data_IF_306527567434
#
_entry.id   IF_306527567434
#
_cell.length_a   1.000
_cell.length_b   1.000
_cell.length_c   1.000
_cell.angle_alpha   90.00
_cell.angle_beta   90.00
_cell.angle_gamma   90.00
#
_symmetry.space_group_name_H-M   'P 1'
#
loop_
_entity.id
_entity.type
_entity.pdbx_description
1 polymer ?
#
# COMPACT_ATOMS: atom_id res chain seq x y z
N UNK A 1 8.51 -58.91 15.36
CA UNK A 1 9.53 -58.72 16.17
C UNK A 1 8.72 -58.08 17.55
N UNK A 2 8.78 -58.57 19.02
CA UNK A 2 8.08 -58.22 19.66
C UNK A 2 9.19 -57.26 20.86
N UNK A 3 8.92 -56.43 21.55
CA UNK A 3 9.97 -55.93 22.26
C UNK A 3 10.01 -56.58 23.88
N UNK A 4 11.70 -56.54 24.12
CA UNK A 4 12.05 -57.38 25.00
C UNK A 4 11.49 -57.32 26.61
N UNK A 5 10.59 -58.15 26.97
CA UNK A 5 9.88 -58.16 27.89
C UNK A 5 10.62 -57.65 29.35
N UNK A 6 9.99 -56.04 29.91
CA UNK A 6 11.06 -55.69 30.75
C UNK A 6 11.66 -54.27 30.39
N UNK A 7 11.83 -54.05 29.60
CA UNK A 7 12.44 -52.97 28.10
C UNK A 7 11.95 -51.60 28.85
N UNK A 8 12.57 -50.76 29.46
CA UNK A 8 12.44 -49.31 29.79
C UNK A 8 12.18 -48.88 28.28
N UNK A 9 11.09 -47.71 27.81
CA UNK A 9 11.20 -47.11 26.08
C UNK A 9 11.24 -45.43 26.36
N UNK A 10 12.03 -44.98 25.46
CA UNK A 10 11.76 -43.43 25.74
C UNK A 10 10.62 -42.77 25.52
N UNK A 11 9.53 -43.44 25.22
CA UNK A 11 8.07 -43.00 25.10
C UNK A 11 7.24 -43.11 26.81
N UNK A 12 7.92 -43.69 27.56
CA UNK A 12 7.19 -44.16 28.77
C UNK A 12 7.58 -43.73 30.20
N UNK A 13 9.25 -42.49 29.43
CA UNK A 13 9.46 -41.55 31.15
C UNK A 13 9.63 -40.43 30.60
N UNK A 14 8.76 -39.74 31.83
CA UNK A 14 8.11 -38.53 32.22
C UNK A 14 9.80 -37.74 32.14
N UNK A 15 10.70 -38.09 32.18
CA UNK A 15 12.16 -37.23 32.38
C UNK A 15 13.04 -36.95 31.26
N UNK A 16 12.56 -37.01 30.32
CA UNK A 16 13.21 -36.92 28.84
C UNK A 16 13.09 -35.67 28.90
N UNK A 17 14.21 -34.83 28.45
CA UNK A 17 14.55 -33.56 28.05
C UNK A 17 13.97 -33.08 26.74
N UNK A 18 13.28 -32.42 26.08
CA UNK A 18 12.70 -31.58 25.16
C UNK A 18 13.54 -30.98 24.54
N UNK A 19 14.34 -31.20 22.91
CA UNK A 19 14.94 -30.39 22.39
C UNK A 19 14.20 -29.20 22.19
N UNK A 20 14.25 -28.09 22.08
CA UNK A 20 13.58 -26.89 20.61
C UNK A 20 14.43 -26.59 19.93
N UNK A 21 13.98 -26.68 18.76
CA UNK A 21 14.36 -26.45 17.55
C UNK A 21 15.01 -24.61 17.82
N UNK A 22 15.96 -24.57 17.57
CA UNK A 22 16.95 -22.79 17.57
C UNK A 22 16.35 -22.35 16.30
N UNK A 23 15.92 -22.81 15.34
CA UNK A 23 15.57 -22.39 13.98
C UNK A 23 14.11 -21.66 14.43
N UNK A 24 13.93 -20.30 14.14
CA UNK A 24 12.59 -19.95 14.27
C UNK A 24 11.99 -19.41 12.71
N UNK A 25 11.21 -20.28 12.21
CA UNK A 25 11.03 -19.53 10.90
C UNK A 25 9.50 -18.66 11.16
N UNK A 26 10.09 -17.17 10.85
CA UNK A 26 8.72 -16.26 10.60
C UNK A 26 7.58 -16.33 9.07
N UNK A 27 7.15 -16.73 8.95
CA UNK A 27 6.01 -16.45 8.04
C UNK A 27 5.52 -15.21 7.88
N UNK A 28 5.38 -14.67 9.45
CA UNK A 28 4.83 -13.24 8.82
C UNK A 28 4.62 -12.30 7.95
N UNK A 29 3.70 -11.92 7.01
CA UNK A 29 4.51 -11.12 5.78
C UNK A 29 5.06 -9.68 5.95
N UNK A 30 6.05 -9.15 5.26
CA UNK A 30 6.63 -8.09 6.01
C UNK A 30 6.48 -7.39 4.67
N UNK A 31 5.40 -7.64 3.96
CA UNK A 31 5.38 -6.71 2.09
C UNK A 31 4.64 -4.82 2.76
N UNK A 32 5.17 -4.22 1.67
CA UNK A 32 4.70 -3.00 2.04
C UNK A 32 4.57 -2.18 0.62
N UNK A 33 4.25 -3.28 -0.05
CA UNK A 33 4.28 -2.43 -1.59
C UNK A 33 4.17 -1.29 -2.30
N UNK A 34 3.64 -0.25 -2.02
CA UNK A 34 3.39 1.06 -2.11
C UNK A 34 4.63 1.75 -1.30
N UNK A 35 4.49 1.86 0.23
CA UNK A 35 5.79 2.35 0.90
C UNK A 35 6.93 2.05 0.47
N UNK A 36 7.31 0.74 -0.41
CA UNK A 36 8.53 0.61 -0.70
C UNK A 36 9.01 0.66 -2.22
N UNK A 37 7.92 0.96 -2.99
CA UNK A 37 8.00 1.67 -4.09
C UNK A 37 8.02 3.23 -4.45
N UNK A 38 7.21 4.20 -3.40
CA UNK A 38 7.51 5.58 -3.46
C UNK A 38 8.49 6.26 -3.28
N UNK A 39 8.95 7.16 -3.68
CA UNK A 39 10.27 7.70 -2.58
C UNK A 39 10.08 8.08 -1.33
N UNK A 40 11.04 8.46 -0.71
CA UNK A 40 11.19 8.90 0.70
C UNK A 40 12.13 10.14 0.90
N UNK A 41 11.14 11.11 1.72
CA UNK A 41 11.96 12.44 1.68
C UNK A 41 11.59 12.71 2.89
N UNK A 42 11.71 14.21 3.60
CA UNK A 42 11.93 14.75 4.74
C UNK A 42 10.82 15.73 4.59
N UNK A 43 10.41 16.30 5.73
CA UNK A 43 10.08 17.77 5.88
C UNK A 43 9.98 18.26 6.89
N UNK A 44 10.11 19.35 7.61
CA UNK A 44 10.23 19.91 8.93
C UNK A 44 9.13 21.15 9.29
N UNK A 45 7.45 20.52 8.76
CA UNK A 45 6.26 21.33 8.90
C UNK A 45 5.41 19.91 9.53
N UNK A 46 4.39 20.34 10.24
CA UNK A 46 3.52 19.45 10.38
C UNK A 46 1.87 19.35 9.48
N UNK A 47 2.19 20.35 8.40
CA UNK A 47 2.03 20.51 7.47
C UNK A 47 2.47 20.73 6.04
N UNK A 48 3.36 19.91 5.45
CA UNK A 48 3.90 19.92 4.49
C UNK A 48 3.08 20.42 3.38
N UNK A 49 3.49 21.99 2.62
CA UNK A 49 2.53 22.32 1.22
C UNK A 49 3.31 21.63 0.24
N UNK A 50 2.70 21.83 -1.18
CA UNK A 50 3.25 21.91 -2.41
C UNK A 50 2.62 22.26 -3.67
N UNK A 51 3.09 22.94 -4.38
CA UNK A 51 2.21 23.81 -5.47
C UNK A 51 2.02 22.46 -6.73
N UNK A 52 0.52 22.91 -7.05
CA UNK A 52 0.15 21.91 -8.42
C UNK A 52 0.07 22.70 -9.02
N UNK A 53 0.18 22.58 -11.06
CA UNK A 53 -0.08 23.87 -11.90
C UNK A 53 -0.69 23.38 -12.81
N UNK A 54 -1.36 23.38 -13.96
CA UNK A 54 -1.36 22.91 -14.75
C UNK A 54 -1.48 23.72 -15.89
N UNK A 55 -0.84 23.40 -17.25
CA UNK A 55 -0.85 23.89 -18.82
C UNK A 55 -1.80 23.81 -19.48
N UNK A 56 -2.28 25.12 -19.81
CA UNK A 56 -3.74 25.16 -20.77
C UNK A 56 -3.83 24.01 -21.63
N UNK A 57 -4.54 23.72 -22.09
CA UNK A 57 -4.99 22.26 -22.90
C UNK A 57 -4.98 23.17 -24.51
N UNK A 58 -3.99 22.33 -25.54
CA UNK A 58 -4.24 22.70 -27.22
C UNK A 58 -5.19 23.21 -27.44
N UNK A 59 -4.71 23.98 -28.24
CA UNK A 59 -5.99 24.55 -29.17
C UNK A 59 -5.94 25.71 -30.38
N UNK A 60 -6.66 26.10 -30.99
CA UNK A 60 -6.07 26.58 -32.14
C UNK A 60 -5.41 27.58 -32.35
N UNK A 61 -4.03 27.99 -32.48
CA UNK A 61 -3.07 29.15 -32.34
C UNK A 61 -2.77 29.84 -33.34
N UNK A 62 -3.57 30.26 -34.61
CA UNK A 62 -3.57 30.80 -35.30
C UNK A 62 -3.86 31.95 -35.40
N UNK A 63 -2.75 33.14 -35.43
CA UNK A 63 -3.14 34.76 -35.75
C UNK A 63 -2.67 34.79 -37.36
N UNK A 64 -3.74 36.18 -37.17
CA UNK A 64 -3.47 37.25 -38.15
C UNK A 64 -1.99 37.84 -38.31
N UNK A 65 -1.87 38.24 -39.90
CA UNK A 65 -0.59 38.63 -40.22
C UNK A 65 -0.65 40.68 -39.57
N UNK A 66 -0.19 40.63 -38.79
CA UNK A 66 -0.16 42.30 -38.17
C UNK A 66 -1.29 42.29 -37.21
N UNK A 67 -1.64 41.32 -36.39
CA UNK A 67 -2.65 41.72 -35.43
C UNK A 67 -1.65 41.82 -33.75
N UNK A 68 -2.83 42.76 -33.45
CA UNK A 68 -2.27 42.99 -31.69
C UNK A 68 -2.35 41.98 -30.92
N UNK A 69 -1.58 42.25 -29.85
CA UNK A 69 -1.11 41.30 -28.45
C UNK A 69 -2.14 41.29 -27.68
N UNK A 70 -2.97 39.96 -27.73
CA UNK A 70 -3.85 40.01 -26.37
C UNK A 70 -3.34 39.74 -25.21
N UNK A 71 -3.53 39.43 -24.01
CA UNK A 71 -2.87 38.70 -22.93
C UNK A 71 -4.20 38.08 -21.75
N UNK A 72 -3.12 36.90 -21.83
CA UNK A 72 -4.45 35.58 -20.99
C UNK A 72 -4.03 36.42 -19.54
N UNK A 73 -4.93 36.36 -19.20
CA UNK A 73 -4.89 36.09 -17.16
C UNK A 73 -3.86 35.36 -16.69
N UNK A 74 -3.26 35.18 -15.98
CA UNK A 74 -2.42 34.33 -15.25
C UNK A 74 -3.16 33.78 -13.81
N UNK A 75 -3.53 32.49 -13.91
CA UNK A 75 -4.31 31.37 -13.40
C UNK A 75 -3.09 31.61 -11.62
N UNK A 76 -3.60 32.07 -10.49
CA UNK A 76 -2.97 31.45 -9.83
C UNK A 76 -2.49 30.08 -9.41
N UNK A 77 -1.64 29.24 -9.37
CA UNK A 77 -1.27 27.52 -8.80
C UNK A 77 -2.09 27.50 -7.19
N UNK A 78 -2.55 25.70 -7.47
CA UNK A 78 -3.19 25.28 -6.33
C UNK A 78 -2.21 24.95 -5.65
N UNK A 79 -2.50 25.29 -3.92
CA UNK A 79 -1.47 25.02 -3.10
C UNK A 79 -2.09 23.51 -2.15
N UNK A 80 -1.47 22.66 -2.66
CA UNK A 80 -2.15 21.22 -1.76
C UNK A 80 -1.02 20.78 -0.63
N UNK A 81 -1.59 20.12 0.26
CA UNK A 81 -1.39 20.27 2.02
C UNK A 81 -1.59 18.56 2.42
N UNK A 82 -0.72 18.28 3.05
CA UNK A 82 -1.13 16.95 4.31
C UNK A 82 -0.91 17.00 6.05
N UNK A 83 -1.50 16.76 6.28
CA UNK A 83 -0.92 16.72 8.04
C UNK A 83 0.08 15.48 8.58
N UNK A 84 0.85 15.46 9.36
CA UNK A 84 1.49 14.51 9.54
C UNK A 84 0.86 13.30 10.58
N UNK A 85 1.21 12.35 10.91
CA UNK A 85 0.50 11.19 11.38
C UNK A 85 1.88 10.97 12.01
N UNK A 86 1.69 11.11 13.60
CA UNK A 86 2.60 10.08 14.22
C UNK A 86 2.03 8.22 14.56
N UNK A 87 3.22 7.63 14.06
CA UNK A 87 3.34 6.19 14.67
C UNK A 87 4.01 5.81 15.55
N UNK A 88 3.33 4.80 16.45
CA UNK A 88 4.20 3.92 17.13
C UNK A 88 4.04 3.11 17.66
N UNK A 89 5.24 2.29 17.96
CA UNK A 89 4.76 1.04 19.09
C UNK A 89 5.74 0.63 20.02
N UNK A 90 5.11 0.35 20.58
CA UNK A 90 6.12 0.07 22.57
C UNK A 90 6.21 -1.43 22.66
N UNK A 91 7.47 -1.96 23.49
CA UNK A 91 7.03 -2.92 24.07
C UNK A 91 7.96 -2.77 25.55
N UNK A 92 7.85 -3.81 26.56
CA UNK A 92 8.61 -4.18 27.75
C UNK A 92 8.80 -5.53 27.88
N UNK A 93 10.09 -5.70 28.46
CA UNK A 93 11.16 -6.63 28.80
C UNK A 93 11.33 -6.63 30.02
N UNK A 94 10.58 -7.88 30.88
CA UNK A 94 11.45 -7.91 32.49
C UNK A 94 13.50 -8.05 32.35
N UNK A 95 13.88 -7.61 33.31
CA UNK A 95 15.39 -7.37 33.71
C UNK A 95 15.80 -9.35 33.68
N UNK A 96 14.86 -10.01 34.15
CA UNK A 96 15.18 -11.21 34.29
C UNK A 96 15.12 -12.26 32.64
N UNK A 97 13.95 -11.57 31.92
CA UNK A 97 13.90 -12.01 30.47
C UNK A 97 15.21 -11.82 29.69
N UNK A 98 15.49 -10.86 29.58
CA UNK A 98 17.15 -10.18 29.03
C UNK A 98 18.23 -10.86 29.41
N UNK A 99 18.12 -10.81 31.11
CA UNK A 99 19.23 -12.06 31.41
C UNK A 99 19.12 -13.81 30.95
N UNK A 100 18.42 -14.27 30.55
CA UNK A 100 18.39 -15.71 30.65
C UNK A 100 17.93 -15.93 29.05
N UNK A 101 19.01 -17.11 28.42
CA UNK A 101 18.98 -17.20 27.05
C UNK A 101 17.41 -17.79 26.63
N UNK A 102 17.11 -17.35 25.16
CA UNK A 102 15.92 -17.09 24.63
C UNK A 102 16.21 -18.29 23.26
N UNK A 103 15.66 -18.89 22.97
CA UNK A 103 15.72 -19.90 22.15
C UNK A 103 15.83 -18.51 20.28
N UNK A 104 16.81 -18.53 19.39
CA UNK A 104 16.72 -17.62 18.55
C UNK A 104 16.78 -16.29 19.00
N UNK A 105 16.61 -15.91 20.36
CA UNK A 105 16.63 -14.53 20.86
C UNK A 105 15.65 -13.82 20.46
N UNK A 106 14.41 -14.51 20.56
CA UNK A 106 13.43 -13.66 19.87
C UNK A 106 12.79 -12.48 20.95
N UNK A 107 12.57 -13.06 22.33
CA UNK A 107 12.41 -12.23 23.42
C UNK A 107 13.42 -11.36 24.04
N UNK A 108 14.40 -11.12 23.42
CA UNK A 108 15.52 -9.75 23.60
C UNK A 108 15.02 -8.78 22.98
N UNK A 109 15.44 -7.54 23.20
CA UNK A 109 15.46 -6.07 22.44
C UNK A 109 15.42 -5.58 21.57
N UNK A 110 16.55 -6.51 21.00
CA UNK A 110 17.03 -5.62 19.56
C UNK A 110 16.17 -6.81 18.75
N UNK A 111 15.81 -7.82 18.69
CA UNK A 111 14.96 -8.04 17.75
C UNK A 111 13.65 -7.88 18.11
N UNK A 112 13.21 -7.08 19.33
CA UNK A 112 11.80 -6.66 19.81
C UNK A 112 11.15 -5.36 18.61
N UNK A 113 12.61 -4.70 18.96
CA UNK A 113 13.33 -3.37 18.15
C UNK A 113 12.57 -3.44 16.62
N UNK A 114 13.52 -4.68 16.00
CA UNK A 114 13.38 -4.67 14.64
C UNK A 114 11.99 -5.41 14.64
N UNK A 115 11.15 -6.25 15.12
CA UNK A 115 9.91 -6.43 14.77
C UNK A 115 8.67 -5.30 14.67
N UNK A 116 9.49 -4.29 16.11
CA UNK A 116 8.51 -3.12 15.83
C UNK A 116 8.71 -2.26 14.97
N UNK A 117 9.87 -2.06 14.31
CA UNK A 117 10.11 -1.05 12.83
C UNK A 117 9.03 -1.46 11.67
N UNK A 118 9.44 -2.98 11.59
CA UNK A 118 8.68 -4.05 10.31
C UNK A 118 6.76 -3.21 10.77
N UNK A 119 6.86 -3.72 12.05
CA UNK A 119 5.01 -3.59 12.44
C UNK A 119 4.70 -1.92 12.12
N UNK A 120 5.44 -0.84 12.03
CA UNK A 120 5.49 0.52 11.76
C UNK A 120 4.89 0.46 10.16
N UNK A 121 6.30 0.21 9.63
CA UNK A 121 6.13 0.35 7.96
C UNK A 121 4.74 -0.45 7.51
N UNK A 122 4.43 -1.48 8.18
CA UNK A 122 2.83 -1.86 8.00
C UNK A 122 1.56 -1.01 8.27
N UNK A 123 2.30 -0.30 9.41
CA UNK A 123 1.16 0.86 9.70
C UNK A 123 0.62 1.71 8.88
N UNK A 124 1.68 2.12 8.41
CA UNK A 124 2.45 2.91 7.33
C UNK A 124 1.79 2.72 5.76
N UNK A 125 1.90 1.43 5.02
CA UNK A 125 0.95 0.93 4.49
C UNK A 125 -0.47 1.03 4.68
N UNK A 126 -1.17 0.81 5.46
CA UNK A 126 -2.10 0.53 6.24
C UNK A 126 -2.58 1.96 5.83
N UNK A 127 -2.47 3.03 6.46
CA UNK A 127 -2.86 4.26 6.61
C UNK A 127 -2.80 4.60 5.06
N UNK A 128 -1.94 3.92 4.10
CA UNK A 128 -1.51 4.78 2.85
C UNK A 128 -2.81 4.18 2.21
N UNK A 129 -3.41 2.99 2.12
CA UNK A 129 -4.77 1.95 1.53
C UNK A 129 -6.05 2.30 2.00
N UNK A 130 -5.91 2.57 3.50
CA UNK A 130 -7.02 2.88 4.17
C UNK A 130 -8.20 4.02 3.50
N UNK A 131 -9.37 3.99 4.38
CA UNK A 131 -10.38 5.16 3.72
C UNK A 131 -10.25 6.49 4.50
N UNK A 132 -9.00 7.17 5.29
CA UNK A 132 -8.34 7.70 6.12
C UNK A 132 -8.46 9.04 5.07
N UNK A 133 -9.15 10.16 5.91
CA UNK A 133 -9.06 11.80 5.48
C UNK A 133 -7.84 12.48 6.28
N UNK A 134 -7.50 13.31 5.82
CA UNK A 134 -6.34 14.32 6.64
C UNK A 134 -7.20 14.79 7.73
N UNK A 135 -6.66 14.97 8.57
CA UNK A 135 -6.81 15.50 10.05
C UNK A 135 -6.49 16.45 10.68
N UNK A 136 -6.23 17.79 10.82
CA UNK A 136 -5.51 19.06 11.74
C UNK A 136 -6.01 18.41 13.04
N UNK A 137 -7.11 18.11 13.75
CA UNK A 137 -7.23 17.46 15.16
C UNK A 137 -6.88 16.46 15.33
N UNK A 138 -6.31 16.30 17.15
CA UNK A 138 -5.32 15.26 17.35
C UNK A 138 -6.82 13.80 17.98
N UNK A 139 -6.35 12.77 17.63
CA UNK A 139 -5.14 12.73 16.64
C UNK A 139 -5.11 13.12 15.47
N UNK A 140 -3.38 14.08 14.93
CA UNK A 140 -3.42 14.07 13.57
C UNK A 140 -3.51 13.16 12.63
N UNK A 141 -3.91 12.92 11.68
CA UNK A 141 -4.15 11.46 10.61
C UNK A 141 -3.27 12.22 9.06
N UNK A 142 -2.95 11.67 8.73
CA UNK A 142 -2.06 11.83 7.00
C UNK A 142 -3.23 11.11 6.01
N UNK A 143 -3.41 11.63 4.87
CA UNK A 143 -4.59 11.67 3.90
C UNK A 143 -4.35 10.19 3.10
N UNK A 144 -5.14 8.89 3.08
CA UNK A 144 -4.69 7.88 2.21
C UNK A 144 -4.84 8.57 1.01
N UNK A 145 -4.61 7.55 -0.11
CA UNK A 145 -4.52 7.16 -1.22
C UNK A 145 -5.91 7.58 -1.65
N UNK A 146 -6.94 6.77 -0.92
CA UNK A 146 -8.05 6.95 -1.34
C UNK A 146 -8.90 8.15 -1.55
N UNK A 147 -8.34 8.76 -0.40
CA UNK A 147 -8.94 10.61 0.10
C UNK A 147 -8.47 11.56 -1.13
N UNK A 148 -7.51 11.22 -1.83
CA UNK A 148 -6.64 11.71 -2.53
C UNK A 148 -7.55 12.05 -4.08
N UNK A 149 -7.89 10.78 -4.48
CA UNK A 149 -8.18 10.36 -5.31
C UNK A 149 -9.77 11.12 -6.16
N UNK A 150 -9.57 12.06 -7.18
CA UNK A 150 -11.13 12.61 -7.52
C UNK A 150 -11.39 12.57 -9.08
N UNK A 151 -10.14 12.70 -9.73
CA UNK A 151 -10.34 12.63 -11.05
C UNK A 151 -10.58 11.58 -11.81
N UNK A 152 -9.31 10.34 -11.80
CA UNK A 152 -9.17 9.12 -12.57
C UNK A 152 -10.39 8.36 -11.46
N UNK A 153 -11.37 8.13 -11.57
CA UNK A 153 -11.87 6.98 -10.16
C UNK A 153 -13.09 6.47 -11.32
N UNK A 154 -13.46 4.96 -10.99
CA UNK A 154 -14.21 3.91 -11.44
C UNK A 154 -14.74 3.40 -10.00
N UNK A 155 -15.87 4.33 -9.48
CA UNK A 155 -16.81 3.87 -8.48
C UNK A 155 -18.08 2.62 -8.40
N UNK A 156 -18.16 1.86 -7.80
CA UNK A 156 -20.10 1.18 -7.41
C UNK A 156 -20.89 2.28 -7.75
N UNK A 157 -22.44 2.09 -7.87
CA UNK A 157 -23.46 2.90 -7.23
C UNK A 157 -23.36 3.69 -6.38
N UNK A 158 -23.74 4.83 -6.34
CA UNK A 158 -23.98 5.24 -5.20
C UNK A 158 -23.02 5.93 -3.83
N UNK A 159 -21.66 5.32 -4.55
CA UNK A 159 -20.14 5.89 -4.23
C UNK A 159 -19.60 7.08 -4.49
N UNK A 160 -19.31 8.12 -3.88
CA UNK A 160 -18.49 8.99 -4.24
C UNK A 160 -16.77 9.26 -4.03
N UNK A 161 -16.19 10.08 -4.90
CA UNK A 161 -15.12 10.34 -4.43
C UNK A 161 -14.49 11.33 -3.01
N UNK A 162 -13.19 11.02 -2.48
CA UNK A 162 -12.70 11.96 -1.76
C UNK A 162 -12.18 13.54 -2.79
N UNK A 163 -11.03 13.69 -2.19
CA UNK A 163 -10.87 15.05 -2.74
C UNK A 163 -10.08 15.67 -1.67
N UNK A 164 -8.92 16.52 -2.29
CA UNK A 164 -8.49 17.54 -1.37
C UNK A 164 -9.75 18.68 -1.41
N UNK A 165 -9.62 19.69 -0.46
CA UNK A 165 -10.50 20.61 -0.19
C UNK A 165 -9.56 21.88 -0.26
N UNK A 166 -9.55 22.89 -0.87
CA UNK A 166 -8.63 23.83 -0.50
C UNK A 166 -8.55 24.80 0.47
N UNK A 167 -10.02 25.07 0.58
CA UNK A 167 -10.39 25.95 1.96
C UNK A 167 -10.32 25.42 3.25
N UNK A 168 -10.06 23.97 3.56
CA UNK A 168 -9.78 23.54 4.61
C UNK A 168 -8.60 23.10 4.77
N UNK A 169 -7.49 23.00 3.59
CA UNK A 169 -6.62 22.20 3.68
C UNK A 169 -6.34 20.53 4.21
N UNK A 170 -7.37 20.00 3.72
CA UNK A 170 -7.35 18.48 4.18
C UNK A 170 -8.01 17.86 3.20
N UNK A 171 -7.66 16.75 2.64
CA UNK A 171 -8.61 15.60 2.09
C UNK A 171 -10.22 15.70 2.40
N UNK A 172 -10.96 14.81 1.97
CA UNK A 172 -12.34 14.00 2.58
C UNK A 172 -12.48 13.00 1.99
N UNK A 173 -12.76 11.71 2.80
CA UNK A 173 -13.22 10.64 2.42
C UNK A 173 -13.86 10.30 1.89
N UNK A 174 -13.58 9.03 1.05
CA UNK A 174 -14.18 8.94 0.01
C UNK A 174 -15.42 8.26 0.53
N UNK A 175 -16.59 7.83 -0.01
CA UNK A 175 -18.20 7.39 0.35
C UNK A 175 -18.09 5.93 -0.46
N UNK A 176 -18.05 4.90 -0.08
CA UNK A 176 -18.39 3.47 -0.61
C UNK A 176 -19.52 3.33 -1.54
N UNK A 177 -19.52 2.58 -2.61
CA UNK A 177 -20.33 2.49 -3.54
C UNK A 177 -21.14 0.91 -3.07
N UNK A 178 -21.89 0.54 -4.57
CA UNK A 178 -22.00 -0.94 -4.45
C UNK A 178 -20.91 -1.89 -4.75
N UNK A 179 -20.93 -3.20 -4.20
CA UNK A 179 -19.94 -3.89 -4.28
C UNK A 179 -19.98 -4.65 -5.97
N UNK A 180 -18.52 -4.84 -6.67
CA UNK A 180 -18.93 -5.72 -7.97
C UNK A 180 -17.61 -6.34 -8.61
N UNK A 181 -17.60 -6.84 -9.22
CA UNK A 181 -16.63 -7.77 -9.89
C UNK A 181 -15.30 -7.06 -10.42
N UNK A 182 -13.99 -7.12 -10.28
CA UNK A 182 -13.22 -6.56 -11.29
C UNK A 182 -12.98 -7.02 -12.91
N UNK A 183 -13.48 -6.04 -13.33
CA UNK A 183 -13.42 -6.44 -15.37
C UNK A 183 -12.47 -5.72 -15.88
N UNK A 184 -11.88 -5.92 -16.86
CA UNK A 184 -11.04 -6.03 -17.80
C UNK A 184 -11.69 -3.71 -18.19
N UNK A 185 -12.68 -4.05 -18.41
CA UNK A 185 -13.66 -2.95 -19.08
C UNK A 185 -13.10 -1.92 -18.40
N UNK A 186 -13.19 -1.97 -16.47
CA UNK A 186 -13.24 -0.94 -15.50
C UNK A 186 -11.89 -0.53 -15.20
N UNK A 187 -10.89 -1.54 -15.80
CA UNK A 187 -9.08 -0.93 -15.69
C UNK A 187 -9.12 -0.08 -17.11
N UNK A 188 -9.62 -0.39 -18.47
CA UNK A 188 -9.97 0.41 -19.45
C UNK A 188 -10.11 1.49 -18.91
N UNK A 189 -11.30 1.59 -18.16
CA UNK A 189 -11.85 3.06 -18.24
C UNK A 189 -10.84 4.00 -17.22
N UNK A 190 -10.71 3.53 -16.09
CA UNK A 190 -9.70 4.41 -15.53
C UNK A 190 -8.21 4.82 -16.17
N UNK A 191 -7.86 3.79 -17.15
CA UNK A 191 -6.58 4.36 -17.97
C UNK A 191 -6.95 4.68 -19.04
N UNK A 192 -8.23 4.73 -18.93
CA UNK A 192 -8.11 6.23 -20.73
C UNK A 192 -8.19 7.36 -19.91
N UNK A 193 -9.29 7.60 -18.87
CA UNK A 193 -9.48 8.72 -17.79
C UNK A 193 -7.78 9.37 -17.33
N UNK A 194 -6.92 8.25 -16.97
CA UNK A 194 -5.49 8.65 -16.59
C UNK A 194 -4.47 9.37 -17.88
N UNK A 195 -4.76 8.94 -18.85
CA UNK A 195 -4.60 9.06 -19.85
C UNK A 195 -5.01 10.38 -20.52
N UNK A 196 -5.81 10.78 -20.87
CA UNK A 196 -6.59 12.09 -20.92
C UNK A 196 -6.35 13.08 -19.85
N UNK A 197 -5.75 12.38 -18.81
CA UNK A 197 -5.61 13.72 -17.61
C UNK A 197 -4.15 13.82 -17.44
N UNK A 198 -3.16 13.48 -18.88
CA UNK A 198 -2.01 13.19 -18.48
C UNK A 198 -1.13 12.31 -17.30
N UNK A 199 -1.95 11.30 -16.73
CA UNK A 199 -1.02 10.21 -15.72
C UNK A 199 -0.69 9.02 -16.55
N UNK A 200 0.73 8.91 -15.94
CA UNK A 200 1.50 7.37 -16.66
C UNK A 200 1.50 6.43 -15.57
N UNK A 201 0.43 5.77 -15.57
CA UNK A 201 0.06 4.61 -14.70
C UNK A 201 1.18 3.62 -14.86
N UNK A 202 2.00 3.25 -13.84
CA UNK A 202 3.13 1.95 -14.02
C UNK A 202 2.45 0.71 -13.10
N UNK A 203 2.03 1.35 -12.20
CA UNK A 203 1.61 0.08 -10.90
C UNK A 203 0.44 0.02 -10.43
N UNK A 204 -0.24 -1.05 -10.46
CA UNK A 204 -1.84 -1.24 -10.19
C UNK A 204 -1.22 -2.01 -8.92
N UNK A 205 -2.16 -1.61 -7.21
CA UNK A 205 -1.61 -2.12 -6.16
C UNK A 205 -2.89 -2.49 -5.84
N UNK A 206 -3.67 -4.00 -5.96
CA UNK A 206 -4.63 -4.73 -5.10
C UNK A 206 -4.39 -5.58 -4.07
N UNK A 207 -5.47 -5.80 -3.69
CA UNK A 207 -5.88 -7.00 -2.83
C UNK A 207 -5.64 -8.20 -3.58
N UNK A 208 -5.20 -9.78 -3.32
CA UNK A 208 -4.97 -10.63 -3.54
C UNK A 208 -6.40 -11.22 -4.03
N UNK A 209 -7.09 -10.94 -3.48
CA UNK A 209 -8.20 -11.56 -4.12
C UNK A 209 -8.67 -10.50 -5.53
N UNK A 210 -8.52 -9.66 -5.58
CA UNK A 210 -8.85 -8.60 -7.01
C UNK A 210 -7.24 -9.04 -7.99
N UNK A 211 -6.39 -9.28 -7.15
CA UNK A 211 -5.00 -10.16 -8.01
C UNK A 211 -5.64 -11.50 -9.16
N UNK A 212 -6.32 -12.17 -8.25
CA UNK A 212 -6.88 -13.43 -8.75
C UNK A 212 -7.62 -13.19 -9.56
N UNK A 213 -8.75 -12.26 -9.74
CA UNK A 213 -9.44 -11.88 -10.82
C UNK A 213 -8.96 -11.34 -11.81
N UNK A 214 -7.76 -10.43 -11.50
CA UNK A 214 -6.83 -9.80 -12.99
C UNK A 214 -6.43 -11.41 -13.46
N UNK A 215 -6.15 -12.02 -13.18
CA UNK A 215 -5.29 -13.20 -13.59
C UNK A 215 -6.70 -13.64 -14.60
N UNK A 216 -7.76 -13.62 -14.45
CA UNK A 216 -8.78 -14.39 -15.45
C UNK A 216 -8.76 -13.45 -16.60
N UNK A 217 -8.26 -12.05 -16.88
CA UNK A 217 -8.44 -11.16 -17.54
C UNK A 217 -7.86 -11.96 -18.88
N UNK A 218 -7.05 -12.82 -18.84
CA UNK A 218 -5.75 -13.77 -19.68
C UNK A 218 -6.80 -14.50 -20.18
N UNK A 219 -8.18 -14.68 -19.75
CA UNK A 219 -9.69 -15.83 -20.63
C UNK A 219 -10.32 -14.59 -21.12
N UNK A 220 -10.30 -13.51 -20.93
CA UNK A 220 -11.23 -12.67 -21.65
C UNK A 220 -10.84 -12.88 -23.47
N UNK A 221 -12.00 -12.72 -24.69
CA UNK A 221 -11.36 -13.21 -25.69
C UNK A 221 -11.01 -12.08 -26.79
N UNK A 222 -10.92 -10.45 -25.48
CA UNK A 222 -10.03 -9.76 -26.83
C UNK A 222 -8.22 -9.67 -25.78
N UNK A 223 -8.07 -10.31 -25.06
CA UNK A 223 -6.92 -10.68 -24.72
C UNK A 223 -5.89 -11.89 -25.76
N UNK A 224 -4.72 -11.48 -26.57
CA UNK A 224 -4.07 -12.82 -26.93
C UNK A 224 -4.03 -13.29 -25.91
N UNK A 225 -4.31 -14.87 -26.61
CA UNK A 225 -3.47 -16.21 -25.61
C UNK A 225 -1.91 -16.14 -25.94
N UNK A 226 -1.44 -15.94 -24.58
CA UNK A 226 -0.36 -16.75 -24.82
C UNK A 226 -0.34 -18.51 -24.95
N UNK A 227 0.46 -18.51 -27.01
CA UNK A 227 0.47 -19.87 -27.40
C UNK A 227 1.81 -19.97 -26.82
N UNK A 228 1.89 -20.74 -26.07
CA UNK A 228 3.45 -21.65 -25.86
C UNK A 228 3.53 -22.80 -26.26
N UNK A 229 4.77 -22.77 -27.39
CA UNK A 229 5.33 -24.14 -28.28
C UNK A 229 5.41 -25.41 -27.23
N UNK A 230 4.31 -26.17 -27.11
CA UNK A 230 4.59 -27.72 -26.05
C UNK A 230 5.51 -28.76 -27.21
N UNK A 231 6.87 -28.41 -26.62
CA UNK A 231 7.70 -29.33 -26.92
C UNK A 231 7.28 -30.62 -26.81
N UNK A 232 7.30 -31.12 -27.75
CA UNK A 232 6.69 -33.28 -27.82
C UNK A 232 7.04 -33.68 -26.48
N UNK A 233 7.90 -33.65 -25.66
CA UNK A 233 8.36 -34.39 -24.50
C UNK A 233 7.06 -33.87 -22.93
N UNK A 234 6.24 -34.61 -23.08
CA UNK A 234 5.41 -35.23 -21.88
C UNK A 234 6.12 -35.72 -20.77
N UNK A 235 6.64 -34.47 -19.78
CA UNK A 235 6.63 -35.25 -18.40
C UNK A 235 6.05 -33.60 -17.11
N UNK A 236 6.60 -32.36 -17.99
CA UNK A 236 5.73 -31.08 -17.07
C UNK A 236 5.43 -29.92 -18.07
N UNK A 237 4.19 -29.98 -18.31
CA UNK A 237 3.21 -29.04 -18.89
C UNK A 237 3.34 -27.98 -17.72
N UNK A 238 3.91 -27.04 -17.37
CA UNK A 238 4.06 -26.08 -16.28
C UNK A 238 2.91 -25.13 -16.96
N UNK A 239 1.36 -25.52 -16.14
CA UNK A 239 0.53 -24.19 -16.20
C UNK A 239 0.79 -22.93 -16.21
N UNK A 240 1.05 -22.16 -16.77
CA UNK A 240 1.69 -20.19 -16.30
C UNK A 240 0.33 -19.69 -16.22
N UNK A 241 -0.09 -19.33 -15.33
CA UNK A 241 -2.16 -18.79 -15.16
C UNK A 241 -1.25 -17.18 -14.24
N UNK A 242 -0.18 -16.57 -14.75
CA UNK A 242 0.63 -15.33 -13.88
C UNK A 242 0.61 -14.25 -14.44
N UNK A 243 -0.07 -13.93 -15.07
CA UNK A 243 -0.53 -12.45 -15.20
C UNK A 243 0.17 -11.53 -14.18
N UNK A 244 1.46 -10.92 -14.75
CA UNK A 244 1.83 -9.85 -13.98
C UNK A 244 1.59 -8.31 -14.83
N UNK A 245 2.04 -8.18 -15.93
CA UNK A 245 1.70 -7.20 -16.52
C UNK A 245 0.44 -7.39 -17.65
N UNK A 246 -0.41 -6.04 -17.32
CA UNK A 246 -1.26 -5.43 -18.16
C UNK A 246 -0.39 -4.68 -19.40
N UNK A 247 -0.81 -4.90 -20.90
CA UNK A 247 0.03 -4.18 -21.97
C UNK A 247 -1.64 -4.23 -22.18
N UNK A 248 -2.13 -2.35 -22.32
CA UNK A 248 -3.12 -2.29 -22.79
C UNK A 248 -3.15 -0.93 -23.48
N UNK A 249 -3.91 -0.29 -24.29
CA UNK A 249 -4.23 0.81 -24.94
C UNK A 249 -3.56 1.66 -24.81
N UNK A 250 -3.66 2.12 -23.28
CA UNK A 250 -3.13 3.57 -22.58
C UNK A 250 -1.84 3.03 -21.73
N UNK A 251 -1.19 1.94 -22.35
CA UNK A 251 0.65 1.94 -22.03
C UNK A 251 0.21 0.46 -20.63
N UNK A 252 1.51 0.25 -20.40
CA UNK A 252 1.91 -0.93 -19.81
C UNK A 252 1.82 -0.46 -18.45
N UNK A 253 1.54 -1.45 -17.28
CA UNK A 253 1.38 -1.49 -15.88
C UNK A 253 1.13 -2.85 -15.34
N UNK A 254 2.25 -3.07 -14.24
CA UNK A 254 2.39 -4.08 -12.91
C UNK A 254 1.46 -3.99 -12.40
N UNK A 255 0.73 -5.25 -12.26
CA UNK A 255 0.05 -5.23 -10.87
C UNK A 255 0.67 -6.19 -9.99
N UNK A 256 -0.06 -5.64 -8.46
CA UNK A 256 0.96 -5.94 -7.32
C UNK A 256 -0.31 -6.48 -6.50
N UNK A 257 0.35 -7.82 -5.77
CA UNK A 257 -0.98 -7.74 -4.47
C UNK A 257 -0.04 -6.99 -3.27
N UNK A 258 -1.57 -6.75 -2.50
CA UNK A 258 -1.05 -6.30 -1.36
C UNK A 258 -1.55 -7.05 -0.34
N UNK A 259 -0.51 -7.58 0.28
CA UNK A 259 -1.39 -8.64 1.51
C UNK A 259 -2.07 -7.16 2.64
N UNK A 260 -1.47 -6.53 2.99
CA UNK A 260 -1.89 -5.52 3.97
C UNK A 260 -3.63 -5.08 3.90
N UNK A 261 -4.05 -4.90 2.37
CA UNK A 261 -5.20 -4.77 1.54
C UNK A 261 -6.35 -5.87 2.03
N UNK A 262 -5.95 -6.76 2.30
CA UNK A 262 -6.74 -8.46 2.36
C UNK A 262 -7.17 -8.28 3.96
N UNK A 263 -6.20 -6.87 4.99
CA UNK A 263 -6.77 -7.32 6.40
C UNK A 263 -8.02 -6.69 6.71
N UNK A 264 -8.59 -6.08 5.99
CA UNK A 264 -9.98 -5.57 6.56
C UNK A 264 -10.95 -5.39 4.82
N UNK A 265 -12.21 -5.42 4.70
CA UNK A 265 -13.18 -5.76 3.84
C UNK A 265 -13.13 -4.27 3.17
N UNK A 266 -12.77 -2.92 3.80
CA UNK A 266 -12.67 -1.71 3.33
C UNK A 266 -11.65 -1.29 2.23
N UNK A 267 -9.95 -2.07 3.08
CA UNK A 267 -8.75 -1.61 2.23
C UNK A 267 -9.18 -2.87 1.03
N UNK A 268 -9.52 -3.61 0.99
CA UNK A 268 -9.53 -5.02 -0.04
C UNK A 268 -10.31 -4.41 -1.09
N UNK A 269 -11.16 -3.42 -1.14
CA UNK A 269 -12.38 -3.28 -2.50
C UNK A 269 -11.66 -2.20 -3.00
N UNK A 270 -10.46 -1.91 -3.44
CA UNK A 270 -9.48 -0.71 -4.12
C UNK A 270 -8.85 -1.16 -5.29
N UNK A 271 -8.37 -1.24 -6.05
CA UNK A 271 -7.18 -1.15 -7.01
C UNK A 271 -7.29 0.14 -7.13
N UNK A 272 -5.59 0.28 -7.01
CA UNK A 272 -4.77 1.55 -6.78
C UNK A 272 -4.04 1.86 -8.09
N UNK A 273 -4.04 2.77 -9.13
CA UNK A 273 -3.15 3.35 -10.01
C UNK A 273 -2.86 3.91 -9.58
N UNK A 274 -1.08 3.93 -9.94
CA UNK A 274 -0.03 4.86 -9.17
C UNK A 274 1.10 4.92 -10.33
N UNK A 275 1.62 6.28 -10.34
CA UNK A 275 2.77 6.51 -10.45
C UNK A 275 4.00 6.63 -9.26
N UNK A 276 4.88 5.76 -8.84
CA UNK A 276 5.85 6.05 -7.81
C UNK A 276 6.61 7.10 -7.93
N UNK A 277 6.56 8.09 -9.50
CA UNK A 277 7.75 8.96 -9.50
C UNK A 277 6.29 10.65 -8.36
N UNK A 278 5.46 10.40 -9.08
CA UNK A 278 4.31 10.98 -8.30
C UNK A 278 3.83 11.27 -6.99
N UNK A 279 4.15 10.22 -6.30
CA UNK A 279 3.87 9.99 -4.64
C UNK A 279 5.84 10.04 -3.59
N UNK A 280 5.03 10.13 -3.08
CA UNK A 280 6.40 10.68 -1.79
C UNK A 280 6.32 10.31 -0.95
N UNK A 281 6.68 9.48 0.09
CA UNK A 281 6.39 9.55 1.47
C UNK A 281 7.25 10.43 2.55
N UNK A 282 6.66 11.47 3.18
CA UNK A 282 7.15 12.63 3.69
C UNK A 282 7.80 12.54 5.40
N UNK A 283 8.99 12.16 5.67
CA UNK A 283 9.14 12.19 7.28
C UNK A 283 9.52 13.61 7.86
N UNK A 284 8.63 13.39 8.86
CA UNK A 284 8.94 15.03 9.63
C UNK A 284 10.30 14.19 10.56
N UNK A 285 10.04 13.14 11.62
CA UNK A 285 10.46 12.34 12.38
C UNK A 285 10.62 11.27 11.61
N UNK A 286 11.69 10.32 11.19
CA UNK A 286 12.44 8.97 10.71
C UNK A 286 11.91 7.94 11.99
N UNK A 287 11.65 7.06 11.71
CA UNK A 287 11.34 5.95 12.61
C UNK A 287 12.45 5.76 13.59
N UNK A 288 12.55 5.91 14.76
CA UNK A 288 13.43 5.79 15.36
C UNK A 288 13.54 5.48 17.07
N UNK A 289 14.23 5.16 17.63
CA UNK A 289 13.57 4.80 19.50
C UNK A 289 13.51 6.10 19.87
N UNK A 290 12.70 6.36 20.68
CA UNK A 290 12.75 6.92 21.92
C UNK A 290 14.00 6.13 23.02
N UNK A 291 15.26 6.93 23.42
CA UNK A 291 16.15 6.76 23.99
C UNK A 291 15.44 7.08 25.67
N UNK A 292 14.94 8.17 25.37
CA UNK A 292 14.60 8.99 27.16
C UNK A 292 13.87 8.65 28.12
N UNK A 293 13.48 7.32 27.49
CA UNK A 293 11.60 6.48 28.76
C UNK A 293 12.66 6.57 29.79
N UNK A 294 11.72 6.83 30.96
CA UNK A 294 11.92 6.61 32.49
C UNK A 294 12.20 5.18 32.70
N UNK A 295 12.76 4.79 33.56
CA UNK A 295 12.82 3.38 34.07
C UNK A 295 11.99 3.43 35.03
N UNK A 296 10.76 2.67 35.32
CA UNK A 296 9.90 2.65 36.56
C UNK A 296 9.70 1.53 37.16
N UNK A 297 10.44 0.58 36.86
CA UNK A 297 10.73 -0.92 37.64
C UNK A 297 11.42 -1.90 36.73
N UNK A 298 12.18 -2.79 37.23
CA UNK A 298 12.97 -3.30 36.75
C UNK A 298 12.67 -4.30 35.48
N UNK A 299 12.26 -3.14 34.28
CA UNK A 299 12.05 -3.62 33.08
C UNK A 299 12.43 -2.61 32.13
N UNK A 300 13.20 -3.40 30.82
CA UNK A 300 13.82 -2.44 29.74
C UNK A 300 12.54 -2.29 29.15
N UNK A 301 12.47 -0.63 28.49
CA UNK A 301 11.17 -0.16 28.06
C UNK A 301 11.45 0.40 26.84
N UNK A 302 11.00 -0.18 25.28
CA UNK A 302 11.18 0.56 24.18
C UNK A 302 10.11 1.30 23.28
N UNK A 303 10.28 1.78 22.81
CA UNK A 303 9.40 2.69 22.03
C UNK A 303 10.30 3.22 20.52
N UNK A 304 9.38 2.71 19.52
CA UNK A 304 9.65 3.21 18.27
C UNK A 304 8.11 4.33 17.88
N UNK A 305 8.78 5.39 17.52
CA UNK A 305 8.43 6.71 17.28
C UNK A 305 8.35 6.81 15.58
N UNK A 306 7.80 6.99 14.79
CA UNK A 306 7.86 8.36 13.49
C UNK A 306 6.67 9.06 13.15
N UNK A 307 6.64 9.74 12.91
CA UNK A 307 6.05 10.83 12.32
C UNK A 307 6.40 11.23 10.80
N UNK A 308 5.00 11.05 9.52
CA UNK A 308 5.12 11.22 8.44
C UNK A 308 4.00 11.64 7.65
N UNK A 309 3.88 11.58 5.90
CA UNK A 309 2.57 12.03 5.90
C UNK A 309 2.67 11.60 4.17
N UNK A 310 2.35 11.37 3.43
CA UNK A 310 2.14 11.30 2.02
C UNK A 310 1.85 12.43 1.33
N UNK A 311 2.81 12.83 0.06
CA UNK A 311 2.74 13.85 -0.64
C UNK A 311 2.16 13.40 -1.87
N UNK A 312 1.41 13.65 -2.38
CA UNK A 312 0.80 13.43 -3.88
C UNK A 312 1.06 14.48 -4.42
N UNK A 313 1.90 14.82 -5.72
CA UNK A 313 2.40 15.64 -6.32
C UNK A 313 0.74 16.39 -7.18
N UNK A 314 0.77 15.18 -7.84
CA UNK A 314 -0.99 15.81 -8.22
C UNK A 314 -1.50 14.83 -8.44
N UNK A 315 -2.60 14.82 -7.76
CA UNK A 315 -3.86 14.13 -8.07
C UNK A 315 -4.40 13.27 -9.27
N UNK A 316 -4.07 14.41 -10.49
CA UNK A 316 -4.61 13.46 -11.82
C UNK A 316 -3.34 11.97 -11.93
N UNK A 317 -2.23 12.24 -11.50
CA UNK A 317 -1.33 11.87 -11.32
C UNK A 317 -1.84 9.67 -10.50
N UNK A 318 -3.05 9.97 -9.75
CA UNK A 318 -3.67 8.63 -9.61
C UNK A 318 -4.91 8.44 -9.93
N UNK A 319 -5.20 6.93 -9.71
CA UNK A 319 -6.08 6.34 -10.17
C UNK A 319 -7.14 5.17 -9.02
N UNK A 320 -8.59 5.36 -9.29
CA UNK A 320 -8.64 4.24 -8.28
C UNK A 320 -9.72 3.60 -8.86
N UNK A 321 -9.92 1.71 -8.35
CA UNK A 321 -11.40 1.65 -8.81
C UNK A 321 -11.38 0.69 -7.64
N UNK A 322 -12.67 0.97 -7.09
CA UNK A 322 -13.74 1.02 -6.17
C UNK A 322 -14.54 0.56 -6.12
N UNK A 323 -14.87 -0.25 -5.00
CA UNK A 323 -16.05 -0.67 -5.03
C UNK A 323 -16.44 -2.33 -5.41
N UNK A 324 -14.78 -3.20 -5.03
CA UNK A 324 -14.67 -4.55 -5.67
C UNK A 324 -15.10 -5.55 -4.99
N UNK A 325 -15.27 -6.77 -5.33
CA UNK A 325 -15.00 -7.89 -4.31
C UNK A 325 -13.94 -7.78 -3.97
N UNK A 326 -13.09 -7.96 -2.69
CA UNK A 326 -12.01 -7.77 -2.18
C UNK A 326 -11.44 -8.66 -1.42
N UNK A 327 -12.39 -9.69 -0.78
CA UNK A 327 -11.75 -10.45 -0.46
C UNK A 327 -12.35 -12.03 -0.54
N UNK A 328 -13.50 -12.25 -1.08
CA UNK A 328 -14.21 -13.27 -1.87
C UNK A 328 -14.74 -12.52 -2.95
N UNK A 329 -15.66 -13.32 -3.77
CA UNK A 329 -16.87 -13.09 -4.58
C UNK A 329 -17.92 -13.04 -3.64
N UNK A 330 -18.55 -11.78 -3.46
CA UNK A 330 -19.93 -12.17 -2.59
C UNK A 330 -20.66 -12.76 -3.37
N UNK A 331 -21.38 -13.85 -2.98
CA UNK A 331 -22.67 -14.55 -3.10
C UNK A 331 -23.85 -13.76 -3.49
#
# INVERSE_FOLDING_TARGET
MTEITNTFISTSSSTNKESLSDVVSRITPEDTPIYSMIKKGSTRSIHPEWVVDDLSSPGPNAQLEGDEYSFESISTPERMGNYTQIMRKSWILSGTQESIDDTGSLLKYKEQKLKKALEIRKDVEFALVSVQQSEKKSPRKLASLSSWIKTNVNRGTGGASGGYDPTSGMTKKAKDGAQRPFTKQLLDAVMQEGYQNGANFRHIVVSPYVKSEFVRFMSDSNVASFRYAVSDNSKNNTIVATADIYDGPFGKVMVHPNRVMASNAETARNAFLIDPNMLEFLWLRNIQEDKNIAKTGDANKGVLIGEGTLKVKNEKAIGVISDLFGLSKTI
#
